data_IF_143975078894
#
_entry.id   IF_143975078894
#
_cell.length_a   1.000
_cell.length_b   1.000
_cell.length_c   1.000
_cell.angle_alpha   90.00
_cell.angle_beta   90.00
_cell.angle_gamma   90.00
#
_symmetry.space_group_name_H-M   'P 1'
#
loop_
_entity.id
_entity.type
_entity.pdbx_description
1 polymer ?
#
# COMPACT_ATOMS: atom_id res chain seq x y z
N UNK A 1 -21.38 -17.54 13.00
CA UNK A 1 -20.50 -16.22 12.30
C UNK A 1 -19.39 -16.38 11.55
N UNK A 2 -19.25 -15.83 10.21
CA UNK A 2 -18.04 -16.21 9.36
C UNK A 2 -17.37 -14.84 9.48
N UNK A 3 -16.03 -14.73 9.50
CA UNK A 3 -15.27 -13.51 9.85
C UNK A 3 -14.38 -13.48 8.77
N UNK A 4 -14.13 -12.18 7.59
CA UNK A 4 -13.62 -12.47 6.14
C UNK A 4 -12.20 -11.30 6.33
N UNK A 5 -11.31 -11.01 5.83
CA UNK A 5 -10.20 -10.14 6.09
C UNK A 5 -11.19 -8.57 4.79
N UNK A 6 -10.72 -8.03 5.10
CA UNK A 6 -11.55 -6.54 4.40
C UNK A 6 -10.24 -7.21 2.97
N UNK A 7 -9.10 -7.03 2.81
CA UNK A 7 -8.34 -7.40 1.61
C UNK A 7 -9.10 -8.41 0.57
N UNK A 8 -9.50 -9.84 1.25
CA UNK A 8 -9.75 -11.09 1.25
C UNK A 8 -11.26 -10.66 0.59
N UNK A 9 -12.25 -9.46 0.60
CA UNK A 9 -13.42 -9.16 0.27
C UNK A 9 -13.20 -8.29 -0.74
N UNK A 10 -12.10 -7.46 -0.63
CA UNK A 10 -12.15 -6.05 -1.68
C UNK A 10 -11.75 -6.87 -3.35
N UNK A 11 -10.56 -8.09 -2.88
CA UNK A 11 -10.16 -8.77 -4.13
C UNK A 11 -11.28 -10.01 -5.00
N UNK A 12 -12.14 -10.37 -4.41
CA UNK A 12 -13.37 -11.44 -4.62
C UNK A 12 -14.13 -9.88 -4.94
N UNK A 13 -14.64 -9.26 -4.10
CA UNK A 13 -15.46 -8.23 -5.18
C UNK A 13 -15.10 -7.31 -6.61
N UNK A 14 -13.57 -7.18 -6.13
CA UNK A 14 -12.71 -6.66 -8.02
C UNK A 14 -13.36 -7.66 -9.10
N UNK A 15 -13.12 -9.06 -8.47
CA UNK A 15 -13.05 -9.97 -9.27
C UNK A 15 -14.45 -10.29 -9.96
N UNK A 16 -15.21 -10.41 -9.28
CA UNK A 16 -16.51 -10.29 -9.85
C UNK A 16 -17.12 -9.34 -10.61
N UNK A 17 -16.52 -7.50 -10.14
CA UNK A 17 -17.51 -6.30 -10.87
C UNK A 17 -16.42 -5.42 -11.06
N UNK A 18 -15.26 -5.66 -11.35
CA UNK A 18 -14.26 -4.21 -10.74
C UNK A 18 -12.75 -4.96 -12.18
N UNK A 19 -11.64 -4.70 -11.37
CA UNK A 19 -10.59 -4.49 -12.18
C UNK A 19 -9.66 -6.37 -12.28
N UNK A 20 -9.99 -7.15 -11.42
CA UNK A 20 -9.34 -8.13 -11.16
C UNK A 20 -9.77 -9.53 -11.77
N UNK A 21 -8.94 -10.28 -12.25
CA UNK A 21 -9.32 -11.83 -12.95
C UNK A 21 -9.46 -12.48 -11.61
N UNK A 22 -9.58 -13.72 -12.55
CA UNK A 22 -9.20 -14.91 -11.26
C UNK A 22 -8.51 -15.43 -10.69
N UNK A 23 -6.83 -14.87 -11.23
CA UNK A 23 -6.27 -15.10 -10.78
C UNK A 23 -5.58 -13.68 -10.31
N UNK A 24 -5.42 -13.27 -8.65
CA UNK A 24 -4.64 -11.71 -8.68
C UNK A 24 -4.28 -11.47 -7.78
N UNK A 25 -3.38 -10.68 -7.43
CA UNK A 25 -2.73 -10.31 -6.47
C UNK A 25 -3.51 -8.80 -6.15
N UNK A 26 -4.38 -8.39 -5.07
CA UNK A 26 -4.84 -7.48 -4.60
C UNK A 26 -3.90 -6.71 -3.22
N UNK A 27 -3.94 -5.73 -4.08
CA UNK A 27 -2.75 -4.64 -3.07
C UNK A 27 -3.58 -3.37 -2.34
N UNK A 28 -3.83 -3.42 -1.16
CA UNK A 28 -4.83 -2.35 -0.34
C UNK A 28 -3.46 -1.48 -0.01
N UNK A 29 -3.53 0.17 -0.46
CA UNK A 29 -2.15 0.73 0.23
C UNK A 29 -3.01 1.96 0.96
N UNK A 30 -3.63 1.99 2.06
CA UNK A 30 -4.52 2.67 2.59
C UNK A 30 -3.52 3.66 3.84
N UNK A 31 -3.68 3.60 4.65
CA UNK A 31 -3.58 3.86 6.52
C UNK A 31 -2.91 2.68 6.79
N UNK A 32 -3.07 1.34 6.61
CA UNK A 32 -2.07 0.55 7.09
C UNK A 32 -2.02 -0.38 5.08
N UNK A 33 -1.00 -1.59 5.04
CA UNK A 33 -0.79 -2.22 3.92
C UNK A 33 -1.67 -3.72 4.09
N UNK A 34 -2.64 -4.06 3.26
CA UNK A 34 -2.93 -5.46 3.11
C UNK A 34 -3.19 -5.88 2.28
N UNK A 35 -2.97 -7.45 1.88
CA UNK A 35 -3.19 -8.00 0.34
C UNK A 35 -4.01 -9.12 0.52
N UNK A 36 -4.78 -9.61 -0.41
CA UNK A 36 -5.10 -11.02 -1.00
C UNK A 36 -4.62 -11.22 -1.98
N UNK A 37 -4.72 -12.57 -2.10
CA UNK A 37 -4.33 -13.56 -3.20
C UNK A 37 -6.03 -14.21 -3.52
N UNK A 38 -5.89 -14.24 -5.20
CA UNK A 38 -7.02 -15.04 -5.96
C UNK A 38 -6.33 -16.24 -6.49
N UNK A 39 -7.16 -17.17 -6.69
CA UNK A 39 -6.52 -18.52 -7.22
C UNK A 39 -7.84 -18.62 -7.73
N UNK A 40 -8.05 -19.40 -9.22
CA UNK A 40 -8.93 -19.54 -9.60
C UNK A 40 -10.26 -19.02 -9.09
N UNK A 41 -10.43 -17.76 -8.55
CA UNK A 41 -11.44 -17.16 -7.78
C UNK A 41 -11.72 -17.37 -6.46
N UNK A 42 -10.86 -17.79 -6.00
CA UNK A 42 -10.83 -18.41 -4.32
C UNK A 42 -9.83 -17.93 -3.73
N UNK A 43 -9.90 -16.95 -2.68
CA UNK A 43 -8.98 -16.29 -1.84
C UNK A 43 -8.19 -16.91 -0.82
N UNK A 44 -7.00 -17.24 -1.19
CA UNK A 44 -5.78 -17.79 -0.27
C UNK A 44 -5.90 -17.45 1.11
N UNK A 45 -6.61 -18.32 2.06
CA UNK A 45 -7.05 -17.67 3.16
C UNK A 45 -5.59 -17.80 4.54
N UNK A 46 -4.74 -19.38 4.55
CA UNK A 46 -3.62 -18.90 5.10
C UNK A 46 -4.33 -19.21 6.58
N UNK A 47 -5.68 -19.99 6.97
CA UNK A 47 -5.82 -19.59 8.56
C UNK A 47 -6.46 -18.10 8.65
N UNK A 48 -6.62 -17.09 7.95
CA UNK A 48 -7.04 -16.11 8.17
C UNK A 48 -5.74 -15.05 7.96
N UNK A 49 -4.34 -15.74 7.98
CA UNK A 49 -3.13 -14.70 8.14
C UNK A 49 -2.61 -14.45 7.04
N UNK A 50 -2.85 -14.93 5.62
CA UNK A 50 -2.47 -14.70 4.38
C UNK A 50 -2.93 -13.43 4.13
N UNK A 51 -1.80 -12.52 3.55
CA UNK A 51 -1.70 -11.35 3.01
C UNK A 51 -1.95 -9.86 3.91
N UNK A 52 -1.20 -10.23 5.17
CA UNK A 52 -0.83 -9.45 6.07
C UNK A 52 1.02 -8.74 5.83
N UNK A 53 0.57 -8.54 4.55
CA UNK A 53 1.84 -8.07 3.79
C UNK A 53 2.54 -6.82 4.74
N UNK A 54 1.94 -5.74 4.83
CA UNK A 54 2.24 -4.93 5.85
C UNK A 54 3.08 -5.26 6.78
N UNK A 55 3.54 -6.33 7.41
CA UNK A 55 4.00 -6.79 8.46
C UNK A 55 5.24 -6.69 7.95
N UNK A 56 5.57 -7.32 6.68
CA UNK A 56 6.95 -7.77 6.16
C UNK A 56 8.06 -6.27 6.50
N UNK A 57 9.45 -7.16 6.82
CA UNK A 57 10.22 -5.92 7.19
C UNK A 57 11.21 -5.73 5.71
N UNK A 58 11.14 -4.29 5.88
CA UNK A 58 11.77 -3.92 4.56
C UNK A 58 12.82 -3.17 5.02
N UNK A 59 13.96 -2.70 4.42
CA UNK A 59 15.51 -1.68 4.85
C UNK A 59 14.14 -0.10 5.75
N UNK A 60 15.10 0.26 6.81
CA UNK A 60 13.98 1.38 7.26
C UNK A 60 14.94 2.45 6.08
N UNK A 61 14.24 3.40 5.69
CA UNK A 61 15.55 4.45 5.06
C UNK A 61 16.19 5.43 5.78
N UNK A 62 15.47 5.49 7.07
CA UNK A 62 15.62 6.65 7.56
C UNK A 62 17.02 5.61 8.59
N UNK A 63 17.59 4.66 9.01
CA UNK A 63 18.16 4.32 9.69
C UNK A 63 19.01 3.15 9.13
N UNK A 64 20.79 3.15 8.76
CA UNK A 64 21.07 2.72 8.12
C UNK A 64 21.31 1.43 9.14
N UNK A 65 20.92 0.52 8.55
CA UNK A 65 21.52 -1.14 8.99
C UNK A 65 20.12 -1.69 9.75
N UNK A 66 18.99 -0.63 10.55
CA UNK A 66 17.60 -1.06 10.88
C UNK A 66 17.18 -1.85 9.69
N UNK A 67 15.68 -2.22 10.20
CA UNK A 67 14.60 -2.85 9.74
C UNK A 67 13.08 -2.24 10.04
N UNK A 68 12.65 -1.85 9.22
CA UNK A 68 10.82 -0.93 9.40
C UNK A 68 9.48 -2.10 8.92
N UNK A 69 8.63 -2.01 8.76
CA UNK A 69 7.46 -3.09 8.84
C UNK A 69 7.14 -2.15 7.39
N UNK A 70 7.07 -2.84 6.09
CA UNK A 70 6.39 -2.41 5.05
C UNK A 70 5.79 -1.02 5.41
N UNK A 71 4.53 -1.24 6.12
CA UNK A 71 3.37 -0.21 6.45
C UNK A 71 4.06 0.85 6.86
N UNK A 72 4.96 0.46 7.94
CA UNK A 72 5.68 1.96 8.44
C UNK A 72 6.75 2.78 7.28
N UNK A 73 6.49 2.24 6.12
CA UNK A 73 7.67 2.84 5.35
C UNK A 73 6.32 3.38 4.22
N UNK A 74 5.56 2.76 3.36
CA UNK A 74 5.09 2.63 2.05
C UNK A 74 3.23 2.72 2.30
N UNK A 75 2.56 2.79 3.87
CA UNK A 75 1.49 3.35 3.72
C UNK A 75 1.65 4.74 3.50
N UNK A 76 0.27 5.18 2.90
CA UNK A 76 -0.33 6.30 3.23
C UNK A 76 0.36 7.28 4.03
N UNK A 77 -0.46 6.91 5.10
CA UNK A 77 -0.31 7.59 6.44
C UNK A 77 1.17 7.66 6.99
N UNK A 78 2.27 6.63 6.51
CA UNK A 78 4.06 6.40 6.96
C UNK A 78 4.33 7.58 6.00
N UNK A 79 4.08 7.23 4.50
CA UNK A 79 4.53 8.67 3.52
C UNK A 79 4.09 9.78 3.94
N UNK A 80 2.88 10.48 4.47
CA UNK A 80 2.51 11.81 5.32
C UNK A 80 3.11 11.86 6.65
N UNK A 81 3.61 11.22 7.11
CA UNK A 81 4.12 11.29 8.59
C UNK A 81 5.92 11.75 8.20
N UNK A 82 6.04 11.02 7.65
CA UNK A 82 7.64 11.04 7.05
C UNK A 82 8.36 12.58 6.09
N UNK A 83 7.08 13.08 5.23
CA UNK A 83 6.95 14.34 4.54
C UNK A 83 6.67 15.53 5.50
N UNK A 84 6.02 15.09 6.49
CA UNK A 84 5.55 16.55 7.11
C UNK A 84 7.15 16.32 8.50
N UNK A 85 7.38 15.62 8.88
CA UNK A 85 8.79 15.37 10.14
C UNK A 85 9.79 15.98 9.05
N UNK A 86 10.14 15.74 7.75
CA UNK A 86 11.38 16.70 6.87
C UNK A 86 10.91 17.91 7.00
N UNK A 87 9.70 18.39 7.24
CA UNK A 87 9.19 19.55 6.67
C UNK A 87 9.50 20.50 8.02
N UNK A 88 9.93 19.87 9.32
CA UNK A 88 10.12 20.14 10.35
C UNK A 88 11.26 20.09 10.62
N UNK A 89 12.21 19.70 10.50
CA UNK A 89 13.56 19.53 10.79
C UNK A 89 14.06 21.36 9.32
N UNK A 90 13.46 21.15 8.07
CA UNK A 90 13.60 22.28 7.69
C UNK A 90 13.38 23.36 7.88
N UNK A 91 12.64 23.68 9.10
CA UNK A 91 12.39 24.89 9.73
C UNK A 91 12.87 24.89 11.04
N UNK A 92 13.93 24.39 11.74
CA UNK A 92 14.19 24.33 12.67
C UNK A 92 15.80 24.39 11.91
N UNK A 93 16.66 25.46 11.94
CA UNK A 93 17.89 25.90 11.47
C UNK A 93 18.68 25.14 12.21
N UNK A 94 19.71 25.09 11.75
CA UNK A 94 21.34 24.33 12.35
C UNK A 94 21.91 24.48 13.67
N UNK A 95 21.12 23.79 14.85
CA UNK A 95 21.13 23.78 15.54
C UNK A 95 20.20 22.72 16.98
N UNK A 96 20.72 21.61 17.28
CA UNK A 96 19.94 20.55 17.62
C UNK A 96 20.40 19.11 17.40
N UNK A 97 21.26 19.03 17.76
CA UNK A 97 21.65 17.57 17.87
C UNK A 97 20.47 16.67 18.86
N UNK A 98 19.53 16.41 18.82
CA UNK A 98 18.39 15.47 20.03
C UNK A 98 17.75 15.29 19.54
N UNK A 99 17.45 14.74 17.75
CA UNK A 99 16.16 13.93 17.93
C UNK A 99 15.68 12.37 18.29
N UNK A 100 15.38 12.31 19.39
CA UNK A 100 14.57 11.47 19.93
C UNK A 100 13.86 10.81 18.87
N UNK A 101 14.17 9.30 18.37
CA UNK A 101 13.40 8.75 16.99
C UNK A 101 11.70 8.43 17.71
N UNK A 102 10.95 8.85 17.03
CA UNK A 102 10.03 9.00 16.95
C UNK A 102 9.33 7.71 17.55
N UNK A 103 8.85 7.32 18.85
CA UNK A 103 8.36 6.03 18.63
C UNK A 103 7.79 5.01 17.98
N UNK A 104 7.65 4.09 17.21
CA UNK A 104 6.75 3.21 16.99
C UNK A 104 5.57 2.97 17.50
N UNK A 105 4.69 4.17 17.36
CA UNK A 105 3.15 4.42 17.72
C UNK A 105 2.38 3.39 16.64
N UNK A 106 2.48 2.92 17.22
CA UNK A 106 0.91 2.04 16.04
C UNK A 106 -0.23 2.89 16.42
N UNK A 107 -0.83 3.27 14.85
CA UNK A 107 -2.24 3.52 14.68
C UNK A 107 -2.68 2.36 15.00
N UNK A 108 -3.26 2.29 16.46
CA UNK A 108 -4.29 1.23 17.04
C UNK A 108 -5.44 1.72 17.36
N UNK A 109 -6.05 2.94 17.25
CA UNK A 109 -6.41 4.04 17.20
C UNK A 109 -6.62 5.18 16.02
N UNK A 110 -7.72 4.59 15.18
CA UNK A 110 -8.31 5.41 13.96
C UNK A 110 -9.24 6.34 14.38
N UNK A 111 -8.83 7.53 14.99
CA UNK A 111 -9.71 8.46 15.33
C UNK A 111 -10.16 9.11 13.72
N UNK A 112 -11.47 9.51 13.99
CA UNK A 112 -11.93 10.91 12.83
C UNK A 112 -10.56 11.71 12.59
N UNK A 113 -9.52 12.71 13.27
CA UNK A 113 -8.49 13.48 13.31
C UNK A 113 -7.79 13.04 12.81
N UNK A 114 -7.59 11.76 12.71
CA UNK A 114 -6.08 10.92 12.36
C UNK A 114 -6.40 10.77 10.80
N UNK A 115 -7.64 10.50 10.65
CA UNK A 115 -7.87 10.33 9.20
C UNK A 115 -8.09 11.70 8.58
N UNK A 116 -8.93 12.48 9.09
CA UNK A 116 -8.42 14.14 8.51
C UNK A 116 -6.98 14.28 8.42
N UNK A 117 -6.46 14.36 9.51
CA UNK A 117 -4.88 14.85 9.29
C UNK A 117 -3.73 14.25 8.13
N UNK A 118 -4.07 12.84 7.92
CA UNK A 118 -3.64 11.59 6.34
C UNK A 118 -3.99 12.27 5.65
N UNK A 119 -5.48 12.94 5.07
CA UNK A 119 -5.89 13.09 4.17
C UNK A 119 -5.21 14.29 3.68
N UNK A 120 -5.33 15.26 4.70
CA UNK A 120 -4.80 16.84 4.28
C UNK A 120 -2.90 16.48 4.58
N UNK A 121 -2.36 16.07 4.73
CA UNK A 121 -1.04 15.28 4.46
C UNK A 121 -0.76 14.74 3.21
N UNK A 122 -1.66 13.79 3.21
CA UNK A 122 -1.18 13.63 1.03
C UNK A 122 -1.37 14.74 0.48
N UNK A 123 -2.28 15.49 0.71
CA UNK A 123 -2.10 17.04 -0.73
C UNK A 123 -1.13 17.83 0.06
N UNK A 124 -0.60 17.79 0.71
CA UNK A 124 0.56 18.50 1.16
C UNK A 124 1.69 17.98 -0.14
N UNK A 125 1.70 16.26 0.89
CA UNK A 125 2.56 15.82 -0.21
C UNK A 125 2.90 15.41 -1.54
N UNK A 126 1.49 15.11 -2.43
CA UNK A 126 1.51 15.29 -3.42
C UNK A 126 1.71 16.81 -3.96
N UNK A 127 1.27 18.03 -3.38
CA UNK A 127 1.42 19.65 -4.07
C UNK A 127 3.36 19.91 -4.13
N UNK A 128 4.01 19.00 -3.18
CA UNK A 128 5.20 19.45 -3.01
C UNK A 128 5.50 18.28 -4.05
N UNK A 129 5.53 17.25 -4.33
CA UNK A 129 6.27 15.92 -5.44
C UNK A 129 5.73 16.95 -6.67
N UNK A 130 4.91 17.88 -7.15
CA UNK A 130 4.36 18.17 -8.42
C UNK A 130 5.38 19.77 -8.09
N UNK A 131 5.52 20.24 -7.60
CA UNK A 131 6.64 21.45 -7.23
C UNK A 131 7.76 20.91 -7.27
N UNK A 132 8.17 19.68 -7.36
CA UNK A 132 9.73 19.76 -7.93
C UNK A 132 10.54 19.27 -6.12
N UNK A 133 10.08 18.99 -5.00
CA UNK A 133 10.51 19.08 -3.73
C UNK A 133 10.95 17.34 -3.88
N UNK A 134 12.35 17.86 -3.52
CA UNK A 134 13.35 16.50 -3.52
C UNK A 134 12.99 15.57 -2.29
N UNK A 135 13.08 15.93 -1.40
CA UNK A 135 12.76 15.37 0.15
C UNK A 135 11.30 14.41 -0.04
N UNK A 136 9.89 15.19 -0.53
CA UNK A 136 9.22 14.41 -0.54
C UNK A 136 8.85 13.77 -1.83
N UNK A 137 9.82 13.57 -3.06
CA UNK A 137 10.03 13.06 -4.06
C UNK A 137 10.89 11.75 -3.42
N UNK A 138 11.49 11.71 -2.24
CA UNK A 138 12.57 10.77 -2.09
C UNK A 138 11.69 9.37 -0.98
N UNK A 139 10.63 10.30 -0.43
CA UNK A 139 9.81 9.78 0.28
C UNK A 139 8.62 8.58 -0.21
N UNK A 140 8.41 9.38 -1.43
CA UNK A 140 7.12 9.07 -2.19
C UNK A 140 8.12 7.66 -3.16
N UNK A 141 9.23 7.60 -3.39
CA UNK A 141 10.33 6.87 -4.38
C UNK A 141 10.59 5.88 -3.44
N UNK A 142 10.70 6.28 -2.26
CA UNK A 142 11.11 4.86 -1.32
C UNK A 142 10.05 3.98 -1.04
N UNK A 143 8.68 4.62 -0.53
CA UNK A 143 7.36 3.91 -1.08
C UNK A 143 7.13 3.35 -2.06
N UNK A 144 7.22 3.73 -3.09
CA UNK A 144 7.39 2.90 -4.67
C UNK A 144 8.71 1.96 -4.49
N UNK A 145 9.50 1.63 -4.07
CA UNK A 145 10.58 1.02 -4.44
C UNK A 145 10.59 -0.39 -3.17
N UNK A 146 9.83 -0.27 -2.04
CA UNK A 146 9.79 -1.00 -1.27
C UNK A 146 8.03 -1.68 -1.46
N UNK A 147 7.27 -0.90 -2.24
CA UNK A 147 5.73 -1.76 -2.66
C UNK A 147 6.54 -2.52 -4.27
N UNK A 148 7.55 -2.53 -5.10
CA UNK A 148 7.86 -2.94 -5.97
C UNK A 148 8.51 -4.42 -5.80
N UNK A 149 9.29 -4.03 -4.66
CA UNK A 149 9.99 -5.25 -3.96
C UNK A 149 9.17 -6.51 -3.42
N UNK A 150 7.53 -6.03 -2.90
CA UNK A 150 7.09 -6.81 -2.59
C UNK A 150 6.26 -7.50 -3.82
N UNK A 151 6.00 -6.61 -4.58
CA UNK A 151 5.46 -7.07 -6.17
C UNK A 151 5.74 -8.32 -6.79
N UNK A 152 7.34 -7.61 -6.93
CA UNK A 152 8.57 -9.03 -7.36
C UNK A 152 8.11 -10.02 -6.67
N UNK A 153 8.67 -9.94 -5.26
CA UNK A 153 8.47 -11.53 -4.10
C UNK A 153 7.11 -11.80 -4.74
N UNK A 154 6.51 -11.33 -4.79
CA UNK A 154 4.82 -12.31 -5.24
C UNK A 154 4.81 -12.67 -6.71
N UNK A 155 5.52 -12.26 -7.31
CA UNK A 155 5.57 -12.66 -8.82
C UNK A 155 6.73 -14.03 -8.44
N UNK A 156 7.85 -13.88 -7.97
CA UNK A 156 8.53 -15.01 -7.54
C UNK A 156 8.23 -15.69 -7.34
N UNK A 157 7.03 -16.21 -6.40
CA UNK A 157 6.31 -17.31 -5.48
C UNK A 157 5.38 -17.91 -6.30
N UNK A 158 4.27 -16.51 -6.57
CA UNK A 158 3.29 -17.29 -7.36
C UNK A 158 2.78 -17.48 -8.58
N UNK A 159 3.87 -17.06 -9.62
CA UNK A 159 3.96 -16.40 -10.92
C UNK A 159 3.74 -15.03 -11.30
N UNK A 160 3.56 -14.65 -12.39
CA UNK A 160 3.00 -13.57 -12.64
C UNK A 160 1.11 -13.26 -12.66
N UNK A 161 0.92 -12.57 -11.80
CA UNK A 161 -0.48 -12.55 -11.24
C UNK A 161 -1.05 -11.28 -11.55
N UNK A 162 -2.24 -11.09 -12.09
CA UNK A 162 -2.87 -9.38 -12.04
C UNK A 162 -1.99 -9.17 -10.76
N UNK A 163 -1.72 -7.78 -10.76
CA UNK A 163 -2.01 -6.97 -9.73
C UNK A 163 -2.64 -5.78 -9.31
N UNK A 164 -3.87 -5.72 -8.40
CA UNK A 164 -4.74 -4.85 -8.44
C UNK A 164 -4.68 -3.97 -7.37
N UNK A 165 -4.15 -2.96 -7.67
CA UNK A 165 -3.95 -1.93 -6.57
C UNK A 165 -5.35 -0.61 -5.96
N UNK A 166 -5.50 -0.82 -5.01
CA UNK A 166 -6.16 -0.01 -4.23
C UNK A 166 -5.34 1.34 -3.52
N UNK A 167 -5.78 2.73 -4.08
CA UNK A 167 -4.72 3.19 -3.26
C UNK A 167 -5.54 4.58 -3.15
N UNK A 168 -5.23 5.27 -1.87
CA UNK A 168 -5.73 6.88 -2.22
C UNK A 168 -4.37 7.67 -2.64
N UNK A 169 -3.27 6.92 -2.70
CA UNK A 169 -2.31 7.48 -3.54
C UNK A 169 -2.12 8.20 -4.90
N UNK A 170 -3.64 7.62 -5.62
CA UNK A 170 -3.59 7.75 -7.24
C UNK A 170 -4.42 8.67 -7.19
N UNK A 171 -5.29 9.29 -6.32
CA UNK A 171 -5.81 10.33 -6.34
C UNK A 171 -5.82 11.50 -7.29
N UNK A 172 -4.51 11.83 -7.02
CA UNK A 172 -4.25 13.06 -7.95
C UNK A 172 -4.15 12.78 -9.67
N UNK A 173 -3.51 11.71 -9.84
CA UNK A 173 -2.96 10.93 -10.97
C UNK A 173 -2.48 9.60 -10.70
N UNK A 174 -3.39 8.88 -11.12
CA UNK A 174 -3.05 7.26 -11.33
C UNK A 174 -1.79 7.44 -12.11
N UNK A 175 -1.67 8.01 -13.11
CA UNK A 175 -0.78 7.44 -13.84
C UNK A 175 1.04 7.76 -13.21
N UNK A 176 0.71 8.70 -12.13
CA UNK A 176 2.01 9.03 -11.68
C UNK A 176 1.86 8.15 -10.62
N UNK A 177 1.20 7.33 -10.11
CA UNK A 177 1.53 6.10 -9.15
C UNK A 177 1.91 4.91 -9.72
N UNK A 178 0.92 4.45 -10.69
CA UNK A 178 1.13 3.48 -10.91
C UNK A 178 2.30 3.02 -12.15
N UNK A 179 2.54 3.88 -12.87
CA UNK A 179 3.88 4.11 -14.21
C UNK A 179 5.25 3.88 -13.74
N UNK A 180 5.45 4.56 -12.53
CA UNK A 180 6.58 4.33 -11.90
C UNK A 180 6.95 3.05 -11.48
N UNK A 181 5.55 2.46 -10.76
CA UNK A 181 5.48 1.57 -9.98
C UNK A 181 5.78 0.37 -10.45
N UNK A 182 5.50 0.13 -11.88
CA UNK A 182 5.12 -0.66 -13.08
C UNK A 182 6.76 -0.49 -13.38
N UNK A 183 7.20 0.21 -13.77
CA UNK A 183 8.98 0.42 -14.29
C UNK A 183 9.90 -0.18 -12.92
N UNK A 184 9.54 -0.25 -11.81
CA UNK A 184 10.38 -0.73 -10.94
C UNK A 184 10.01 -2.08 -10.91
N UNK A 185 8.78 -2.74 -11.16
CA UNK A 185 8.10 -4.14 -10.75
C UNK A 185 9.20 -4.70 -12.09
N UNK A 186 8.72 -4.08 -13.19
CA UNK A 186 9.82 -4.61 -14.12
C UNK A 186 11.04 -5.20 -14.22
N UNK A 187 11.89 -3.92 -13.91
CA UNK A 187 12.97 -3.52 -13.71
C UNK A 187 13.59 -4.88 -12.50
N UNK A 188 12.70 -5.14 -11.30
CA UNK A 188 13.03 -6.04 -10.59
C UNK A 188 13.05 -8.03 -11.02
N UNK A 189 11.74 -8.01 -11.38
CA UNK A 189 11.50 -8.98 -12.34
C UNK A 189 12.21 -9.80 -13.40
N UNK A 190 13.41 -8.78 -14.06
CA UNK A 190 14.30 -9.26 -14.82
C UNK A 190 13.89 -9.94 -16.24
N UNK A 191 13.96 -11.43 -16.28
CA UNK A 191 13.84 -11.96 -17.18
C UNK A 191 12.44 -12.57 -17.49
N UNK A 192 11.55 -13.00 -16.04
CA UNK A 192 10.39 -13.21 -15.56
C UNK A 192 9.23 -12.56 -16.43
N UNK A 193 8.04 -13.21 -16.82
CA UNK A 193 6.81 -12.16 -17.43
C UNK A 193 6.55 -11.02 -16.37
N UNK A 194 6.43 -9.76 -16.52
CA UNK A 194 6.26 -8.65 -15.71
C UNK A 194 4.33 -9.35 -15.51
N UNK A 195 3.95 -8.87 -13.96
CA UNK A 195 3.01 -8.62 -14.00
C UNK A 195 1.86 -7.27 -14.85
N UNK A 196 0.73 -7.85 -14.24
CA UNK A 196 0.07 -6.34 -15.14
C UNK A 196 -0.77 -5.73 -14.01
N UNK A 197 -0.04 -4.56 -14.17
CA UNK A 197 -1.01 -3.60 -12.74
C UNK A 197 -1.48 -2.78 -12.86
N UNK A 198 -3.23 -3.19 -12.50
CA UNK A 198 -3.82 -1.78 -12.84
C UNK A 198 -4.24 -1.30 -11.29
N UNK A 199 -5.24 -0.46 -11.46
CA UNK A 199 -5.75 0.54 -10.31
C UNK A 199 -7.69 -0.59 -10.18
N UNK A 200 -7.40 -0.55 -8.75
CA UNK A 200 -8.93 -1.17 -8.22
C UNK A 200 -10.39 -0.27 -8.92
N UNK A 201 -10.86 -1.07 -9.24
CA UNK A 201 -12.44 -0.22 -9.83
C UNK A 201 -13.18 0.31 -9.33
N UNK A 202 -13.26 -0.39 -7.89
CA UNK A 202 -14.65 -0.02 -6.87
C UNK A 202 -13.88 0.55 -5.44
N UNK A 203 -12.68 0.71 -5.81
CA UNK A 203 -11.56 1.52 -4.85
C UNK A 203 -12.35 1.13 -2.99
N UNK A 204 -13.03 2.26 -2.35
CA UNK A 204 -12.84 2.16 -0.86
C UNK A 204 -14.00 1.45 -0.78
N UNK A 205 -14.87 1.10 -1.68
CA UNK A 205 -16.22 0.14 -1.54
C UNK A 205 -15.84 -1.18 -1.48
N UNK A 206 -15.21 -1.76 -2.17
CA UNK A 206 -14.71 -2.95 -2.48
C UNK A 206 -14.94 -4.12 -1.35
N UNK A 207 -14.24 -3.65 0.09
CA UNK A 207 -14.38 -4.57 1.32
C UNK A 207 -15.54 -4.91 1.44
N UNK A 208 -16.94 -3.63 1.27
CA UNK A 208 -18.23 -3.95 2.00
C UNK A 208 -18.65 -4.84 1.03
N UNK A 209 -19.17 -4.30 -0.26
CA UNK A 209 -19.36 -4.97 -1.46
C UNK A 209 -18.99 -6.44 -1.59
N UNK A 210 -17.87 -7.13 -1.16
CA UNK A 210 -17.15 -8.24 -1.18
C UNK A 210 -17.82 -9.06 -0.03
N UNK A 211 -17.81 -8.42 1.13
CA UNK A 211 -18.23 -8.51 2.22
C UNK A 211 -19.79 -9.17 1.86
N UNK A 212 -20.15 -8.23 1.50
CA UNK A 212 -21.79 -8.43 1.33
C UNK A 212 -22.42 -9.78 0.23
N UNK A 213 -21.63 -9.38 -1.27
CA UNK A 213 -21.55 -10.51 -2.15
C UNK A 213 -21.48 -11.95 -1.85
N UNK A 214 -20.26 -11.93 -0.46
CA UNK A 214 -20.14 -13.64 -0.08
C UNK A 214 -20.90 -13.91 0.25
N UNK A 215 -21.56 -13.20 1.63
CA UNK A 215 -22.35 -13.21 2.58
C UNK A 215 -24.11 -13.80 1.78
N UNK A 216 -23.57 -13.79 0.42
CA UNK A 216 -25.67 -13.84 -0.07
C UNK A 216 -24.44 -15.31 -0.67
N UNK A 217 -23.72 -15.91 -1.10
CA UNK A 217 -23.35 -16.90 -1.64
C UNK A 217 -23.05 -18.03 -0.81
N UNK A 218 -22.51 -17.49 0.85
CA UNK A 218 -22.39 -18.21 1.54
C UNK A 218 -23.67 -18.67 2.50
N UNK A 219 -24.81 -18.21 1.77
CA UNK A 219 -26.48 -18.38 2.31
C UNK A 219 -26.95 -19.52 2.11
N UNK A 220 -26.71 -20.32 0.57
CA UNK A 220 -27.30 -21.11 0.29
C UNK A 220 -26.55 -23.02 0.65
#
# INVERSE_FOLDING_TARGET
MRLYQDAGCGAWAESQWGAAGRNCLYLAVGERISSAVLLGGAPVLGEGWAGQVGRILVPDPDWSGERARLEDVASVCAMVRRHTAGMLDDSAGPLGSGSAAPEPGGCDDASEESITQCASGLESLLGAIASGDREARRVWDTGLDCLAELIAQGVGLLGPLDVVVNSELMRADEAAFLEPLRGRVTDLVGDLPAPRLVAARLGATAPALGAAGRALVDWK
#
